data_IF_008321531076
#
_entry.id   IF_008321531076
#
_cell.length_a   1.000
_cell.length_b   1.000
_cell.length_c   1.000
_cell.angle_alpha   90.00
_cell.angle_beta   90.00
_cell.angle_gamma   90.00
#
_symmetry.space_group_name_H-M   'P 1'
#
loop_
_entity.id
_entity.type
_entity.pdbx_description
1 polymer ?
#
# COMPACT_ATOMS: atom_id res chain seq x y z
N UNK A 1 -4.98 47.57 22.43
CA UNK A 1 -6.10 46.41 22.41
C UNK A 1 -7.04 46.65 21.26
N UNK A 2 -6.94 45.73 20.32
CA UNK A 2 -7.77 45.57 19.32
C UNK A 2 -9.53 46.21 19.32
N UNK A 3 -9.81 46.37 20.42
CA UNK A 3 -10.89 47.45 20.78
C UNK A 3 -10.82 48.94 20.46
N UNK A 4 -9.71 49.37 19.78
CA UNK A 4 -9.77 50.44 19.53
C UNK A 4 -9.25 50.50 17.91
N UNK A 5 -8.86 49.42 17.46
CA UNK A 5 -8.11 49.52 16.16
C UNK A 5 -8.50 47.95 15.15
N UNK A 6 -10.25 48.42 15.10
CA UNK A 6 -11.06 46.47 14.33
C UNK A 6 -10.21 46.50 12.85
N UNK A 7 -9.01 47.76 12.00
CA UNK A 7 -8.45 47.23 11.00
C UNK A 7 -7.25 46.35 11.29
N UNK A 8 -6.66 46.28 12.57
CA UNK A 8 -5.53 45.23 12.91
C UNK A 8 -6.30 43.88 13.19
N UNK A 9 -7.34 43.48 13.60
CA UNK A 9 -7.73 42.36 13.50
C UNK A 9 -7.75 41.95 11.91
N UNK A 10 -7.92 42.73 11.13
CA UNK A 10 -8.81 42.36 9.78
C UNK A 10 -7.05 42.05 9.34
N UNK A 11 -6.30 42.63 9.35
CA UNK A 11 -5.01 42.77 8.64
C UNK A 11 -4.39 41.44 9.01
N UNK A 12 -4.34 41.42 10.73
CA UNK A 12 -3.72 40.15 11.32
C UNK A 12 -4.46 38.83 10.51
N UNK A 13 -5.91 38.90 10.49
CA UNK A 13 -6.30 37.44 9.91
C UNK A 13 -6.15 37.17 8.67
N UNK A 14 -6.05 38.48 7.41
CA UNK A 14 -5.28 38.32 6.00
C UNK A 14 -3.99 37.27 6.41
N UNK A 15 -2.93 38.12 7.26
CA UNK A 15 -1.68 37.85 7.30
C UNK A 15 -2.21 36.10 7.47
N UNK A 16 -2.43 36.08 8.40
CA UNK A 16 -2.80 34.62 8.80
C UNK A 16 -2.92 33.21 8.10
N UNK A 17 -4.08 33.56 7.32
CA UNK A 17 -4.69 33.71 5.64
C UNK A 17 -3.47 33.29 4.69
N UNK A 18 -2.58 34.45 4.52
CA UNK A 18 -1.82 34.40 3.49
C UNK A 18 -0.51 33.18 4.21
N UNK A 19 -0.21 33.26 4.82
CA UNK A 19 0.76 32.15 5.76
C UNK A 19 0.51 30.99 5.73
N UNK A 20 -0.77 30.59 5.23
CA UNK A 20 -1.80 29.08 5.20
C UNK A 20 -1.56 28.74 6.55
N UNK A 21 -2.39 29.45 7.79
CA UNK A 21 -2.56 29.25 9.04
C UNK A 21 -3.69 28.49 9.06
N UNK A 22 -3.88 27.09 10.22
CA UNK A 22 -4.62 26.42 10.03
C UNK A 22 -6.23 26.74 10.79
N UNK A 23 -6.12 28.08 11.15
CA UNK A 23 -7.41 28.54 12.03
C UNK A 23 -6.61 29.79 12.97
N UNK A 24 -7.66 30.07 13.75
CA UNK A 24 -7.12 31.30 14.77
C UNK A 24 -8.34 30.97 16.10
N UNK A 25 -7.50 30.73 17.16
CA UNK A 25 -8.39 30.94 18.17
C UNK A 25 -8.46 31.87 19.14
N UNK A 26 -9.48 32.78 19.48
CA UNK A 26 -9.47 34.06 20.34
C UNK A 26 -10.70 33.35 21.43
N UNK A 27 -9.78 33.97 22.64
CA UNK A 27 -10.18 33.51 23.84
C UNK A 27 -11.04 35.56 24.17
N UNK A 28 -12.15 35.39 24.53
CA UNK A 28 -13.29 36.45 24.37
C UNK A 28 -13.41 36.97 25.72
N UNK A 29 -13.04 38.00 26.41
CA UNK A 29 -12.70 38.48 27.68
C UNK A 29 -13.57 40.03 27.85
N UNK A 30 -12.55 40.95 28.26
CA UNK A 30 -12.80 42.01 28.79
C UNK A 30 -12.55 42.69 27.25
N UNK A 31 -11.72 42.58 26.95
CA UNK A 31 -10.37 43.36 25.84
C UNK A 31 -11.47 42.96 24.40
N UNK A 32 -11.81 41.99 24.07
CA UNK A 32 -12.35 41.32 22.82
C UNK A 32 -14.09 40.91 23.43
N UNK A 33 -15.19 41.31 22.73
CA UNK A 33 -16.22 41.45 23.34
C UNK A 33 -17.25 40.75 22.30
N UNK A 34 -16.86 41.29 20.55
CA UNK A 34 -17.27 41.04 19.52
C UNK A 34 -16.15 40.44 18.11
N UNK A 35 -16.27 39.84 17.44
CA UNK A 35 -15.79 39.44 16.15
C UNK A 35 -16.24 40.73 15.31
N UNK A 36 -15.68 42.32 14.28
CA UNK A 36 -16.00 42.87 13.33
C UNK A 36 -16.59 41.97 12.11
N UNK A 37 -17.36 42.28 11.65
CA UNK A 37 -18.48 41.56 10.33
C UNK A 37 -17.46 41.70 9.19
N UNK A 38 -17.21 42.40 9.13
CA UNK A 38 -15.97 42.27 7.70
C UNK A 38 -14.89 40.99 8.04
N UNK A 39 -14.49 40.87 8.92
CA UNK A 39 -13.39 39.51 9.79
C UNK A 39 -14.28 38.47 9.35
N UNK A 40 -15.46 38.50 9.84
CA UNK A 40 -16.36 36.95 10.10
C UNK A 40 -16.28 36.67 8.00
N UNK A 41 -16.79 37.93 7.09
CA UNK A 41 -16.85 37.75 6.00
C UNK A 41 -15.78 37.59 5.18
N UNK A 42 -14.57 37.98 5.94
CA UNK A 42 -13.27 37.45 5.12
C UNK A 42 -13.20 35.78 5.24
N UNK A 43 -13.06 35.29 6.62
CA UNK A 43 -12.59 33.92 7.24
C UNK A 43 -13.78 33.29 6.53
N UNK A 44 -15.18 33.47 6.15
CA UNK A 44 -15.74 32.32 5.35
C UNK A 44 -15.24 32.63 4.01
N UNK A 45 -14.74 33.69 2.91
CA UNK A 45 -14.96 33.76 1.68
C UNK A 45 -13.34 32.87 1.60
N UNK A 46 -12.75 32.63 2.37
CA UNK A 46 -11.17 31.80 2.66
C UNK A 46 -11.41 30.51 3.33
N UNK A 47 -12.38 30.08 4.08
CA UNK A 47 -12.99 28.96 4.56
C UNK A 47 -11.77 28.46 5.50
N UNK A 48 -11.52 30.01 6.88
CA UNK A 48 -10.69 30.31 7.45
C UNK A 48 -11.43 30.09 8.74
N UNK A 49 -11.40 29.06 9.77
CA UNK A 49 -11.84 28.33 11.20
C UNK A 49 -11.50 29.70 11.71
N UNK A 50 -12.39 30.43 12.38
CA UNK A 50 -12.20 31.74 13.91
C UNK A 50 -12.88 30.46 15.09
N UNK A 51 -12.24 30.20 16.14
CA UNK A 51 -12.77 29.21 16.63
C UNK A 51 -12.45 30.48 18.56
N UNK A 52 -13.86 30.60 19.14
CA UNK A 52 -14.01 31.57 20.00
C UNK A 52 -14.75 30.80 21.36
N UNK A 53 -13.43 31.26 22.55
CA UNK A 53 -13.53 30.72 23.48
C UNK A 53 -14.29 31.51 24.49
N UNK A 54 -15.63 31.55 24.85
CA UNK A 54 -16.18 32.34 25.81
C UNK A 54 -15.83 32.28 27.67
N UNK A 55 -14.83 31.63 27.86
CA UNK A 55 -14.74 31.42 28.94
C UNK A 55 -13.02 31.01 29.29
N UNK A 56 -12.31 31.63 30.03
CA UNK A 56 -10.78 31.70 30.71
C UNK A 56 -10.21 30.42 30.07
N UNK A 57 -9.69 30.36 29.02
CA UNK A 57 -8.99 28.91 28.99
C UNK A 57 -7.41 29.00 28.89
N UNK A 58 -6.99 27.68 29.63
CA UNK A 58 -5.38 27.42 29.56
C UNK A 58 -4.69 27.29 28.29
N UNK A 59 -4.18 27.62 27.49
CA UNK A 59 -3.49 27.49 25.69
C UNK A 59 -2.72 26.90 26.06
N UNK A 60 -1.67 26.34 27.11
CA UNK A 60 -1.41 24.77 27.36
C UNK A 60 -2.18 23.56 27.52
N UNK A 61 -3.04 23.57 28.04
CA UNK A 61 -4.20 22.54 28.14
C UNK A 61 -4.41 22.42 26.90
N UNK A 62 -5.14 23.22 25.78
CA UNK A 62 -5.36 22.80 24.39
C UNK A 62 -4.27 22.81 23.75
N UNK A 63 -3.17 23.33 23.85
CA UNK A 63 -1.82 22.91 23.32
C UNK A 63 -1.71 21.05 23.43
N UNK A 64 -1.54 20.68 25.15
CA UNK A 64 -1.27 19.40 25.53
C UNK A 64 -2.54 18.53 24.88
N UNK A 65 -3.41 19.03 24.34
CA UNK A 65 -4.56 17.94 23.74
C UNK A 65 -4.78 17.75 22.58
N UNK A 66 -4.18 18.63 21.77
CA UNK A 66 -3.91 18.74 20.14
C UNK A 66 -2.92 18.05 20.00
N UNK A 67 -1.61 18.10 20.82
CA UNK A 67 -0.53 17.41 20.68
C UNK A 67 -0.54 15.87 21.39
N UNK A 68 -1.77 15.69 22.08
CA UNK A 68 -1.88 14.27 22.54
C UNK A 68 -2.63 13.39 21.24
N UNK A 69 -3.70 14.24 21.29
CA UNK A 69 -4.75 13.63 19.35
C UNK A 69 -3.33 13.51 18.60
N UNK A 70 -2.81 14.17 17.99
CA UNK A 70 -1.81 14.27 16.99
C UNK A 70 -0.87 12.45 17.50
N UNK A 71 -0.11 12.23 18.24
CA UNK A 71 0.47 11.67 18.80
C UNK A 71 -0.17 10.36 19.00
N UNK A 72 -1.40 10.01 19.33
CA UNK A 72 -2.56 8.93 19.74
C UNK A 72 -2.44 8.80 18.10
N UNK A 73 -2.91 9.66 16.95
CA UNK A 73 -2.79 9.09 15.78
C UNK A 73 -1.98 8.61 15.01
N UNK A 74 -0.52 9.14 15.16
CA UNK A 74 0.68 8.68 14.59
C UNK A 74 0.93 7.10 15.16
N UNK A 75 0.61 6.85 16.66
CA UNK A 75 0.76 5.85 17.19
C UNK A 75 -0.21 4.67 16.79
N UNK A 76 -1.57 5.04 16.58
CA UNK A 76 -2.13 4.54 15.82
C UNK A 76 -2.25 3.50 14.83
N UNK A 77 -2.00 4.46 13.45
CA UNK A 77 -1.52 4.44 12.39
C UNK A 77 0.18 3.65 12.60
N UNK A 78 0.58 3.77 12.99
CA UNK A 78 2.16 2.63 13.44
C UNK A 78 1.72 0.94 13.92
N UNK A 79 0.64 1.38 15.08
CA UNK A 79 -0.31 0.04 15.00
C UNK A 79 -0.64 -0.80 14.14
N UNK A 80 -1.34 -0.33 13.15
CA UNK A 80 -2.54 -0.84 12.34
C UNK A 80 -1.05 -1.19 11.23
N UNK A 81 -0.26 -0.48 11.14
CA UNK A 81 0.88 -1.18 10.19
C UNK A 81 1.60 -1.90 10.38
N UNK A 82 1.74 -2.30 12.07
CA UNK A 82 2.11 -3.20 12.32
C UNK A 82 1.37 -4.72 12.43
N UNK A 83 0.07 -4.29 12.52
CA UNK A 83 -0.83 -5.55 12.85
C UNK A 83 -1.08 -6.02 11.16
N UNK A 84 -0.80 -5.35 10.45
CA UNK A 84 -0.97 -5.87 8.57
C UNK A 84 0.02 -6.38 8.01
N UNK A 85 1.63 -5.77 8.93
CA UNK A 85 2.80 -6.57 8.44
C UNK A 85 3.07 -7.90 8.84
N UNK A 86 2.62 -8.09 10.46
CA UNK A 86 2.47 -9.25 11.18
C UNK A 86 0.83 -10.22 10.14
N UNK A 87 0.13 -9.84 10.22
CA UNK A 87 -0.61 -10.60 8.93
C UNK A 87 -0.05 -11.28 7.96
N UNK A 88 0.55 -10.15 7.10
CA UNK A 88 1.19 -10.84 6.23
C UNK A 88 2.10 -11.75 5.80
N UNK A 89 3.36 -11.21 7.08
CA UNK A 89 4.17 -12.12 7.40
C UNK A 89 3.84 -13.87 8.00
N UNK A 90 2.80 -13.65 8.62
CA UNK A 90 1.81 -15.30 8.79
C UNK A 90 1.58 -15.90 7.57
N UNK A 91 0.57 -14.98 6.79
CA UNK A 91 0.58 -15.33 5.47
C UNK A 91 1.76 -15.89 4.49
N UNK A 92 2.70 -15.51 4.47
CA UNK A 92 3.82 -16.06 3.66
C UNK A 92 4.70 -17.30 3.91
N UNK A 93 3.96 -17.83 4.96
CA UNK A 93 4.99 -18.93 5.78
C UNK A 93 3.42 -20.03 5.13
N UNK A 94 2.18 -19.82 5.42
CA UNK A 94 1.03 -20.52 5.35
C UNK A 94 0.58 -20.93 3.19
N UNK A 95 0.83 -19.62 2.96
CA UNK A 95 0.11 -19.66 1.58
C UNK A 95 0.95 -20.52 0.57
N UNK A 96 0.05 -20.87 -0.54
CA UNK A 96 0.70 -21.41 -1.76
C UNK A 96 0.92 -20.21 -3.19
N UNK A 97 0.05 -19.33 -3.07
CA UNK A 97 -0.60 -18.88 -4.06
C UNK A 97 -0.65 -17.01 -3.69
N UNK A 98 0.47 -16.05 -4.42
CA UNK A 98 0.50 -15.30 -4.26
C UNK A 98 -0.67 -14.10 -4.71
N UNK A 99 -1.72 -14.89 -5.26
CA UNK A 99 -3.30 -14.27 -5.37
C UNK A 99 -4.16 -14.18 -3.79
N UNK A 100 -3.60 -14.58 -2.57
CA UNK A 100 -3.98 -14.88 -1.66
C UNK A 100 -3.94 -13.41 -0.87
N UNK A 101 -2.20 -12.63 -0.68
CA UNK A 101 -1.92 -11.71 -0.66
C UNK A 101 -2.48 -10.11 -1.21
N UNK A 102 -2.21 -10.61 -2.85
CA UNK A 102 -3.60 -9.46 -3.34
C UNK A 102 -4.79 -9.41 -3.50
N UNK A 103 -5.42 -10.59 -3.06
CA UNK A 103 -6.80 -10.53 -2.48
C UNK A 103 -7.14 -9.94 -1.24
N UNK A 104 -6.24 -10.15 -0.11
CA UNK A 104 -5.82 -9.64 1.20
C UNK A 104 -5.93 -8.02 1.20
N UNK A 105 -4.63 -7.60 0.37
CA UNK A 105 -4.50 -5.96 0.07
C UNK A 105 -6.00 -5.70 -0.38
N UNK A 106 -6.38 -6.10 -1.49
CA UNK A 106 -7.87 -5.41 -1.99
C UNK A 106 -8.91 -5.25 -0.98
N UNK A 107 -9.32 -6.20 0.23
CA UNK A 107 -10.08 -6.14 0.85
C UNK A 107 -10.08 -5.51 2.21
N UNK A 108 -8.41 -5.17 2.70
CA UNK A 108 -8.04 -4.61 3.80
C UNK A 108 -8.14 -2.95 3.51
N UNK A 109 -7.40 -2.83 1.76
CA UNK A 109 -7.78 -0.75 1.51
C UNK A 109 -9.31 -0.59 1.05
N UNK A 110 -9.95 -1.84 0.57
CA UNK A 110 -11.57 -1.63 0.08
C UNK A 110 -10.97 -1.07 -1.04
N UNK A 111 -10.00 -1.20 -2.56
CA UNK A 111 -9.36 -0.78 -3.25
C UNK A 111 -9.68 -1.60 -4.50
N UNK A 112 -9.46 -1.60 -6.16
CA UNK A 112 -8.95 -2.45 -6.94
C UNK A 112 -7.24 -2.82 -6.82
N UNK A 113 -7.13 -3.90 -7.09
CA UNK A 113 -5.74 -3.91 -7.06
C UNK A 113 -5.29 -4.79 -8.15
N UNK A 114 -4.32 -4.05 -9.05
CA UNK A 114 -3.73 -4.55 -10.47
C UNK A 114 -1.90 -5.22 -10.12
N UNK A 115 -2.05 -6.43 -10.76
CA UNK A 115 -0.42 -6.85 -10.67
C UNK A 115 -0.45 -7.16 -12.45
N UNK A 116 0.72 -5.96 -13.14
CA UNK A 116 0.83 -6.32 -13.82
C UNK A 116 2.69 -6.85 -14.02
N UNK A 117 2.73 -7.94 -14.35
CA UNK A 117 4.05 -9.09 -14.53
C UNK A 117 4.58 -8.60 -15.45
N UNK A 118 6.16 -8.59 -15.68
CA UNK A 118 7.19 -8.58 -16.55
C UNK A 118 6.66 -9.45 -18.10
N UNK A 119 6.32 -10.26 -17.56
CA UNK A 119 6.02 -10.97 -19.02
C UNK A 119 4.75 -10.93 -19.95
N UNK A 120 4.50 -9.77 -19.21
CA UNK A 120 2.83 -9.27 -19.59
C UNK A 120 1.20 -9.45 -19.47
N UNK A 121 1.34 -10.69 -18.24
CA UNK A 121 0.35 -11.10 -17.39
C UNK A 121 -0.42 -9.65 -16.85
N UNK A 122 -1.58 -9.89 -16.96
CA UNK A 122 -2.09 -9.05 -15.85
C UNK A 122 -3.03 -9.55 -14.97
N UNK A 123 -2.68 -9.46 -13.62
CA UNK A 123 -4.14 -9.81 -12.41
C UNK A 123 -4.88 -8.42 -11.92
N UNK A 124 -5.96 -8.64 -11.50
CA UNK A 124 -6.92 -7.86 -11.00
C UNK A 124 -7.81 -8.18 -9.85
N UNK A 125 -7.84 -7.71 -8.80
CA UNK A 125 -8.74 -8.41 -7.24
C UNK A 125 -9.44 -7.09 -7.30
N UNK A 126 -11.04 -6.63 -7.15
CA UNK A 126 -11.12 -8.48 -7.70
C UNK A 126 -11.26 -9.05 -9.13
N UNK A 127 -11.38 -9.44 -9.30
CA UNK A 127 -11.31 -10.25 -10.67
C UNK A 127 -12.09 -9.45 -11.85
N UNK A 128 -11.40 -9.30 -12.77
CA UNK A 128 -12.26 -8.46 -14.09
C UNK A 128 -11.68 -8.68 -15.44
N UNK A 129 -12.70 -8.70 -16.58
CA UNK A 129 -12.53 -8.34 -17.79
C UNK A 129 -11.51 -7.75 -18.25
N UNK A 130 -10.64 -8.81 -19.10
CA UNK A 130 -9.37 -7.97 -19.70
C UNK A 130 -9.46 -6.31 -20.35
N UNK A 131 -10.93 -6.22 -20.91
CA UNK A 131 -11.11 -5.10 -21.41
C UNK A 131 -11.13 -4.07 -20.38
N UNK A 132 -11.88 -4.05 -19.10
CA UNK A 132 -11.97 -3.16 -18.39
C UNK A 132 -10.39 -3.28 -17.61
N UNK A 133 -9.94 -4.32 -17.51
CA UNK A 133 -8.58 -4.35 -17.10
C UNK A 133 -7.37 -2.99 -17.87
N UNK A 134 -7.57 -3.20 -19.05
CA UNK A 134 -6.64 -2.20 -20.06
C UNK A 134 -7.10 -0.98 -19.47
N UNK A 135 -8.31 -1.05 -19.84
CA UNK A 135 -9.04 0.93 -19.70
C UNK A 135 -8.99 1.04 -18.45
N UNK A 136 -8.96 0.75 -17.55
CA UNK A 136 -7.98 1.52 -16.15
C UNK A 136 -6.52 1.74 -15.84
N UNK A 137 -5.88 0.69 -16.49
CA UNK A 137 -4.32 0.63 -16.58
C UNK A 137 -3.82 2.07 -17.69
N UNK A 138 -5.08 2.25 -18.75
CA UNK A 138 -4.57 3.68 -20.19
C UNK A 138 -5.39 4.63 -19.62
N UNK A 139 -6.26 4.68 -18.51
CA UNK A 139 -6.53 5.92 -17.81
C UNK A 139 -5.76 6.22 -16.74
N UNK A 140 -4.96 5.56 -16.06
CA UNK A 140 -3.36 5.35 -14.95
C UNK A 140 -2.71 6.29 -15.87
N UNK A 141 -2.06 6.21 -16.46
CA UNK A 141 -1.02 6.91 -17.70
C UNK A 141 -1.77 8.05 -18.14
N UNK A 142 -2.78 8.60 -18.14
CA UNK A 142 -3.15 9.87 -18.75
C UNK A 142 -3.54 10.86 -17.51
N UNK A 143 -3.81 10.33 -16.31
CA UNK A 143 -3.82 11.21 -15.03
C UNK A 143 -3.13 10.71 -14.18
N UNK A 144 -2.44 11.83 -13.81
CA UNK A 144 -1.59 11.88 -12.55
C UNK A 144 -2.46 12.14 -11.46
N UNK A 145 -2.98 10.81 -10.76
CA UNK A 145 -4.18 10.94 -9.66
C UNK A 145 -4.43 10.77 -8.84
N UNK A 146 -4.42 11.27 -7.78
CA UNK A 146 -4.20 10.89 -6.01
C UNK A 146 -5.06 10.19 -6.02
N UNK A 147 -5.60 9.06 -7.06
CA UNK A 147 -6.25 8.09 -6.84
C UNK A 147 -5.53 6.63 -7.19
N UNK A 148 -4.67 6.70 -7.47
CA UNK A 148 -3.67 5.59 -8.08
C UNK A 148 -2.14 5.87 -7.67
N UNK A 149 -2.08 4.99 -6.76
CA UNK A 149 -0.56 4.08 -6.25
C UNK A 149 0.12 3.16 -6.57
N UNK A 150 1.41 2.90 -7.32
CA UNK A 150 1.62 1.79 -8.15
C UNK A 150 3.48 1.76 -7.34
N UNK A 151 3.62 0.38 -6.99
CA UNK A 151 5.06 0.13 -6.41
C UNK A 151 5.53 -1.09 -7.51
N UNK A 152 6.89 -1.23 -7.42
CA UNK A 152 7.59 -2.22 -8.02
C UNK A 152 7.63 -3.12 -7.08
N UNK A 153 7.89 -4.90 -7.39
CA UNK A 153 8.00 -5.76 -6.26
C UNK A 153 9.62 -5.90 -7.19
N UNK A 154 10.71 -6.08 -6.87
CA UNK A 154 11.93 -6.38 -7.06
C UNK A 154 12.44 -7.51 -6.29
N UNK A 155 12.99 -7.55 -6.96
CA UNK A 155 13.66 -9.72 -6.71
C UNK A 155 15.19 -9.12 -7.56
N UNK A 156 16.17 -9.60 -6.67
CA UNK A 156 17.62 -9.54 -6.54
C UNK A 156 17.78 -7.79 -7.73
N UNK A 157 17.13 -6.80 -7.77
CA UNK A 157 17.76 -5.81 -8.47
C UNK A 157 16.52 -5.51 -9.45
N UNK A 158 15.73 -6.45 -9.92
CA UNK A 158 15.28 -5.97 -11.16
C UNK A 158 13.67 -6.52 -10.75
N UNK A 159 12.97 -5.31 -11.65
CA UNK A 159 11.40 -5.24 -11.38
C UNK A 159 10.43 -6.79 -12.11
N UNK A 160 10.01 -7.61 -11.34
CA UNK A 160 9.48 -8.50 -11.38
C UNK A 160 7.79 -8.54 -11.68
N UNK A 161 7.41 -7.23 -11.08
CA UNK A 161 5.80 -6.83 -11.35
C UNK A 161 5.91 -5.90 -11.08
N UNK A 162 4.46 -5.16 -11.44
CA UNK A 162 4.26 -3.93 -10.70
C UNK A 162 2.89 -4.19 -10.01
N UNK A 163 2.61 -3.63 -8.71
CA UNK A 163 0.98 -3.56 -7.92
C UNK A 163 0.99 -2.46 -8.11
N UNK A 164 -0.49 -1.97 -8.62
CA UNK A 164 -1.06 -0.55 -8.29
C UNK A 164 -2.48 -0.94 -7.63
N UNK A 165 -2.79 -0.06 -6.96
CA UNK A 165 -3.96 -0.36 -6.30
C UNK A 165 -4.68 1.32 -6.88
N UNK A 166 -5.95 1.05 -6.71
CA UNK A 166 -6.85 1.82 -7.77
C UNK A 166 -7.88 2.13 -6.60
N UNK A 167 -8.51 3.47 -6.20
CA UNK A 167 -9.30 3.68 -4.99
C UNK A 167 -10.64 4.73 -6.35
N UNK A 168 -11.77 3.63 -6.14
CA UNK A 168 -13.04 4.75 -6.92
C UNK A 168 -13.84 5.61 -5.71
N UNK A 169 -13.67 4.99 -4.44
CA UNK A 169 -14.55 6.02 -3.56
C UNK A 169 -13.91 7.36 -2.61
N UNK A 170 -12.09 7.37 -2.59
CA UNK A 170 -11.58 8.44 -1.95
C UNK A 170 -10.11 8.32 -2.69
N UNK A 171 -9.59 9.48 -2.10
CA UNK A 171 -8.37 9.92 -2.57
C UNK A 171 -7.49 8.72 -1.42
N UNK A 172 -6.06 8.27 -2.16
CA UNK A 172 -5.38 7.57 -1.47
C UNK A 172 -4.25 8.33 -0.24
N UNK A 173 -3.93 7.74 0.69
CA UNK A 173 -2.85 8.55 1.34
C UNK A 173 -1.79 8.25 1.68
N UNK A 174 -0.60 8.41 2.26
CA UNK A 174 0.20 8.21 2.87
C UNK A 174 0.25 6.82 3.43
N UNK A 175 -0.61 6.60 4.51
CA UNK A 175 -0.90 5.03 5.17
C UNK A 175 -1.21 4.04 3.69
N UNK A 176 -2.05 4.15 2.81
CA UNK A 176 -2.22 3.52 1.94
C UNK A 176 -0.85 2.85 0.55
N UNK A 177 -0.28 3.53 0.72
CA UNK A 177 1.39 3.95 0.02
C UNK A 177 2.15 2.86 1.03
N UNK A 178 2.47 2.81 2.45
CA UNK A 178 3.04 2.14 3.37
C UNK A 178 2.60 0.74 3.56
N UNK A 179 1.16 0.48 3.30
CA UNK A 179 0.84 -1.10 2.84
C UNK A 179 1.05 -1.73 1.85
N UNK A 180 1.03 -0.56 0.81
CA UNK A 180 1.41 -0.88 -0.50
C UNK A 180 3.04 -1.40 -0.43
N UNK A 181 3.65 -0.85 0.24
CA UNK A 181 5.18 -1.10 0.23
C UNK A 181 5.61 -2.45 1.29
N UNK A 182 4.43 -2.50 2.55
CA UNK A 182 4.72 -3.68 2.78
C UNK A 182 4.26 -4.88 1.62
N UNK A 183 3.33 -4.72 1.26
CA UNK A 183 2.63 -5.92 0.49
C UNK A 183 3.87 -6.59 -0.87
N UNK A 184 4.39 -5.21 -1.12
CA UNK A 184 5.22 -5.44 -2.64
C UNK A 184 6.83 -6.29 -1.97
N UNK A 185 7.08 -5.86 -0.33
CA UNK A 185 7.96 -6.73 -0.04
C UNK A 185 7.66 -8.15 0.22
N UNK A 186 6.63 -8.27 1.11
CA UNK A 186 6.37 -9.68 1.13
C UNK A 186 5.99 -10.33 -0.54
N UNK A 187 5.38 -9.74 -1.02
CA UNK A 187 5.21 -10.57 -2.52
C UNK A 187 6.74 -10.59 -3.10
N UNK A 188 8.20 -9.79 -2.96
CA UNK A 188 8.83 -10.03 -3.43
C UNK A 188 9.65 -11.22 -2.77
N UNK A 189 9.47 -11.27 -1.57
CA UNK A 189 10.17 -12.39 -0.66
C UNK A 189 9.49 -13.74 -1.22
N UNK A 190 8.19 -14.15 -1.10
CA UNK A 190 7.49 -15.29 -1.63
C UNK A 190 7.69 -15.54 -3.37
N UNK A 191 7.77 -14.92 -4.22
CA UNK A 191 8.46 -15.29 -5.43
C UNK A 191 9.76 -15.32 -5.69
N UNK A 192 10.67 -14.93 -4.57
CA UNK A 192 12.40 -15.43 -4.57
C UNK A 192 12.22 -16.85 -3.89
N UNK A 193 11.44 -17.19 -3.02
CA UNK A 193 11.05 -18.26 -2.32
C UNK A 193 10.71 -19.43 -3.26
N UNK A 194 9.83 -18.99 -4.11
CA UNK A 194 9.13 -19.71 -5.19
C UNK A 194 10.31 -19.83 -6.54
N UNK A 195 11.18 -19.00 -6.86
CA UNK A 195 12.25 -19.04 -8.10
C UNK A 195 13.32 -20.27 -7.44
N UNK A 196 13.46 -20.05 -5.86
CA UNK A 196 14.91 -20.92 -5.45
C UNK A 196 14.06 -22.19 -5.14
N UNK A 197 12.81 -22.41 -4.81
CA UNK A 197 12.96 -24.05 -4.58
C UNK A 197 12.42 -24.28 -6.03
N UNK A 198 12.17 -23.84 -7.01
CA UNK A 198 11.78 -24.06 -8.72
C UNK A 198 13.20 -24.51 -9.13
N UNK A 199 14.46 -23.60 -8.86
CA UNK A 199 15.60 -23.83 -9.79
C UNK A 199 16.71 -25.16 -8.55
N UNK A 200 16.13 -25.39 -7.65
CA UNK A 200 16.49 -26.56 -6.97
C UNK A 200 15.87 -28.11 -7.07
N UNK A 201 14.69 -27.90 -7.40
CA UNK A 201 13.70 -28.50 -8.09
C UNK A 201 14.21 -29.29 -9.22
N UNK A 202 14.61 -28.43 -10.33
CA UNK A 202 14.84 -28.40 -11.36
C UNK A 202 16.57 -29.04 -11.22
N UNK A 203 17.22 -28.93 -10.53
CA UNK A 203 18.92 -28.94 -10.55
C UNK A 203 19.24 -30.42 -9.97
N UNK A 204 18.15 -30.48 -9.15
CA UNK A 204 17.78 -32.31 -8.43
C UNK A 204 17.23 -33.13 -9.83
N UNK A 205 16.12 -32.53 -10.13
CA UNK A 205 15.93 -33.50 -11.68
C UNK A 205 16.96 -33.93 -12.84
N UNK A 206 18.30 -32.47 -12.72
CA UNK A 206 18.80 -32.53 -13.57
C UNK A 206 20.35 -33.50 -13.13
N UNK A 207 20.43 -33.48 -11.83
CA UNK A 207 21.27 -34.54 -11.37
C UNK A 207 21.00 -36.00 -11.28
N UNK A 208 19.35 -36.23 -10.97
CA UNK A 208 19.63 -37.89 -11.32
C UNK A 208 18.79 -38.17 -12.68
N UNK A 209 19.08 -37.20 -13.22
CA UNK A 209 19.28 -37.49 -14.84
C UNK A 209 20.40 -37.81 -15.34
N UNK A 210 21.14 -37.40 -14.74
CA UNK A 210 22.94 -37.19 -15.17
C UNK A 210 23.41 -39.25 -14.85
N UNK A 211 23.28 -38.86 -13.31
CA UNK A 211 23.19 -40.54 -12.51
C UNK A 211 22.90 -41.12 -13.81
N UNK A 212 21.79 -41.70 -14.26
CA UNK A 212 20.81 -42.47 -15.32
C UNK A 212 21.75 -42.63 -16.41
N UNK A 213 22.14 -41.55 -17.20
CA UNK A 213 22.53 -41.31 -18.36
C UNK A 213 24.31 -42.41 -17.88
N UNK A 214 24.92 -42.01 -16.70
CA UNK A 214 26.22 -42.39 -16.70
C UNK A 214 26.21 -43.55 -15.74
N UNK A 215 25.09 -43.90 -15.66
CA UNK A 215 24.71 -45.45 -15.32
C UNK A 215 25.06 -45.91 -13.86
N UNK A 216 24.91 -44.81 -12.76
CA UNK A 216 25.28 -45.20 -11.32
C UNK A 216 24.06 -45.15 -10.90
N UNK A 217 23.10 -45.02 -11.38
CA UNK A 217 21.24 -45.16 -10.74
C UNK A 217 20.58 -46.34 -10.78
N UNK A 218 20.50 -46.79 -9.75
CA UNK A 218 19.94 -48.30 -9.17
C UNK A 218 18.71 -48.23 -9.87
N UNK A 219 18.24 -49.17 -10.30
CA UNK A 219 16.84 -49.53 -11.29
C UNK A 219 15.36 -49.06 -10.03
N UNK A 220 15.82 -49.51 -8.99
CA UNK A 220 14.70 -49.03 -7.43
C UNK A 220 14.36 -47.96 -7.42
N UNK A 221 15.29 -47.14 -7.58
CA UNK A 221 15.59 -45.56 -7.51
C UNK A 221 14.97 -44.81 -8.97
N UNK A 222 15.59 -45.32 -9.94
CA UNK A 222 14.52 -44.64 -11.32
C UNK A 222 13.11 -45.14 -11.32
N UNK A 223 12.53 -45.95 -11.10
CA UNK A 223 11.37 -46.21 -11.17
C UNK A 223 10.72 -45.93 -9.81
N UNK A 224 11.44 -45.31 -8.86
CA UNK A 224 10.87 -44.19 -8.08
C UNK A 224 10.62 -43.07 -8.38
N UNK A 225 11.78 -42.01 -9.06
CA UNK A 225 12.02 -41.06 -9.47
C UNK A 225 11.28 -40.81 -10.80
N UNK A 226 11.02 -41.40 -12.03
CA UNK A 226 9.96 -41.87 -12.78
C UNK A 226 8.73 -41.58 -12.00
N UNK A 227 8.24 -42.44 -10.98
CA UNK A 227 6.53 -42.19 -10.58
C UNK A 227 6.04 -41.03 -9.86
N UNK A 228 7.51 -40.21 -9.40
CA UNK A 228 6.90 -39.04 -8.72
C UNK A 228 6.94 -37.98 -9.76
N UNK A 229 7.73 -38.13 -11.22
CA UNK A 229 7.84 -37.15 -12.13
C UNK A 229 6.11 -36.82 -13.25
N UNK A 230 5.32 -37.92 -13.10
CA UNK A 230 4.30 -38.28 -14.08
C UNK A 230 3.22 -38.53 -12.62
N UNK A 231 2.35 -37.59 -12.57
CA UNK A 231 0.88 -37.76 -11.70
C UNK A 231 -0.25 -38.44 -12.48
N UNK A 232 -0.06 -39.28 -13.68
CA UNK A 232 -1.01 -39.79 -14.24
C UNK A 232 -1.49 -41.30 -15.53
N UNK A 233 -0.30 -41.23 -15.62
CA UNK A 233 0.45 -42.49 -16.99
C UNK A 233 1.12 -43.43 -16.60
N UNK A 234 0.90 -44.77 -15.98
CA UNK A 234 1.54 -45.61 -15.80
C UNK A 234 2.40 -45.54 -16.89
N UNK A 235 3.98 -45.88 -17.08
CA UNK A 235 5.10 -46.05 -17.69
C UNK A 235 4.96 -47.19 -18.56
N UNK A 236 5.43 -47.36 -19.73
CA UNK A 236 5.55 -49.04 -20.21
C UNK A 236 6.99 -48.85 -21.04
N UNK A 237 6.95 -47.87 -20.85
CA UNK A 237 8.88 -47.73 -21.56
C UNK A 237 9.40 -46.29 -21.69
N UNK A 238 10.90 -45.92 -21.66
CA UNK A 238 11.32 -44.48 -21.86
C UNK A 238 12.25 -44.79 -23.48
N UNK A 239 12.21 -43.54 -23.87
CA UNK A 239 12.78 -43.30 -25.76
C UNK A 239 14.30 -42.03 -24.78
N UNK A 240 15.55 -42.15 -24.96
CA UNK A 240 16.53 -41.21 -25.03
C UNK A 240 16.77 -40.40 -26.37
N UNK A 241 16.48 -39.55 -26.44
CA UNK A 241 16.88 -38.81 -27.84
C UNK A 241 18.59 -38.11 -27.50
N UNK A 242 19.63 -38.65 -27.96
CA UNK A 242 20.93 -37.80 -28.01
C UNK A 242 21.10 -36.81 -29.20
N UNK A 243 20.96 -36.01 -29.05
CA UNK A 243 21.50 -34.76 -30.44
C UNK A 243 22.95 -34.50 -29.85
#
# INVERSE_FOLDING_TARGET
GWKEKPEQLFSFVKQLIDCHAAGLCIEMNTYIKDIPQNVIELADSYQFPIILFHKEVLFVEITHDIHSLIINNQYQLLSDLEQYSQILNKMIIEIDQHRDVLSFLQKYLEVQVFAVFHSGKIESFPNMTEKLKQQVLNRKKAENNERSITKPVQILGDTYAEITIVSTGRRLNDFDSLILDRTTTVLGQFWLRDLYVNEKRMDSEKDWLTDWIEGELREDVLVEQLSKTERSTPFTGAVVWVC
#
